data_IF_771039773454
#
_entry.id   IF_771039773454
#
_cell.length_a   1.000
_cell.length_b   1.000
_cell.length_c   1.000
_cell.angle_alpha   90.00
_cell.angle_beta   90.00
_cell.angle_gamma   90.00
#
_symmetry.space_group_name_H-M   'P 1'
#
loop_
_entity.id
_entity.type
_entity.pdbx_description
1 polymer ?
#
# COMPACT_ATOMS: atom_id res chain seq x y z
N UNK A 1 -19.83 5.99 -5.70
CA UNK A 1 -19.46 7.42 -5.74
C UNK A 1 -17.93 7.55 -6.92
N UNK A 2 -18.58 8.86 -7.62
CA UNK A 2 -17.43 9.23 -8.47
C UNK A 2 -16.05 10.06 -7.20
N UNK A 3 -14.76 9.43 -8.01
CA UNK A 3 -13.71 10.04 -7.19
C UNK A 3 -13.92 11.64 -7.33
N UNK A 4 -13.45 12.68 -6.30
CA UNK A 4 -13.48 13.85 -6.45
C UNK A 4 -12.56 14.35 -7.35
N UNK A 5 -12.19 15.59 -8.34
CA UNK A 5 -11.12 15.67 -9.05
C UNK A 5 -9.67 16.14 -8.66
N UNK A 6 -8.87 15.22 -8.73
CA UNK A 6 -7.60 15.72 -8.23
C UNK A 6 -7.23 14.67 -7.17
N UNK A 7 -7.79 13.36 -7.30
CA UNK A 7 -7.55 12.56 -6.47
C UNK A 7 -7.07 11.37 -7.05
N UNK A 8 -5.18 11.36 -6.72
CA UNK A 8 -5.16 10.33 -7.66
C UNK A 8 -5.61 8.70 -7.30
N UNK A 9 -6.11 8.30 -8.33
CA UNK A 9 -6.37 6.76 -8.13
C UNK A 9 -5.07 5.70 -8.36
N UNK A 10 -5.11 5.09 -7.50
CA UNK A 10 -4.06 3.86 -7.40
C UNK A 10 -4.45 2.71 -7.70
N UNK A 11 -5.80 2.57 -7.97
CA UNK A 11 -6.23 1.29 -8.47
C UNK A 11 -5.45 1.19 -10.05
N UNK A 12 -4.97 -0.01 -10.40
CA UNK A 12 -4.40 -0.92 -11.63
C UNK A 12 -2.92 0.24 -11.67
N UNK A 13 -2.29 0.45 -10.66
CA UNK A 13 -1.15 1.27 -11.21
C UNK A 13 -0.32 0.52 -9.95
N UNK A 14 1.36 0.82 -9.82
CA UNK A 14 2.36 0.04 -9.40
C UNK A 14 3.37 1.10 -8.91
N UNK A 15 3.27 0.81 -7.61
CA UNK A 15 4.04 1.71 -6.90
C UNK A 15 5.62 1.12 -6.23
N UNK A 16 7.00 2.00 -6.57
CA UNK A 16 8.03 1.40 -5.63
C UNK A 16 8.55 2.52 -4.22
N UNK A 17 9.04 1.67 -3.66
CA UNK A 17 9.34 2.12 -1.89
C UNK A 17 10.22 2.03 -0.76
N UNK A 18 10.94 2.13 0.02
CA UNK A 18 11.42 2.21 1.23
C UNK A 18 10.45 2.26 2.57
N UNK A 19 10.89 1.28 3.11
CA UNK A 19 10.16 1.72 4.70
C UNK A 19 11.21 2.42 5.36
N UNK A 20 10.76 2.44 6.82
CA UNK A 20 12.02 2.93 7.55
C UNK A 20 13.46 1.88 8.03
N UNK A 21 13.26 0.97 8.17
CA UNK A 21 14.08 0.03 8.17
C UNK A 21 15.23 -0.71 7.03
N UNK A 22 14.73 0.17 5.82
CA UNK A 22 15.52 0.22 4.65
C UNK A 22 15.07 -0.75 4.08
N UNK A 23 13.96 -1.55 4.04
CA UNK A 23 13.74 -2.86 2.96
C UNK A 23 12.96 -2.16 1.75
N UNK A 24 13.03 -2.35 0.48
CA UNK A 24 12.36 -2.23 -0.71
C UNK A 24 11.38 -2.79 -0.91
N UNK A 25 10.42 -2.36 -1.61
CA UNK A 25 8.94 -3.06 -1.52
C UNK A 25 8.37 -2.11 -2.83
N UNK A 26 7.64 -3.15 -3.98
CA UNK A 26 7.41 -3.06 -5.00
C UNK A 26 5.81 -3.51 -5.15
N UNK A 27 4.83 -2.51 -4.91
CA UNK A 27 3.41 -2.71 -4.45
C UNK A 27 2.51 -2.30 -6.03
N UNK A 28 1.69 -3.52 -6.51
CA UNK A 28 0.83 -3.42 -7.24
C UNK A 28 -0.65 -3.38 -6.80
N UNK A 29 -1.80 -2.41 -7.17
CA UNK A 29 -2.80 -2.56 -6.71
C UNK A 29 -3.61 -2.93 -7.13
N UNK A 30 -4.30 -4.05 -7.56
CA UNK A 30 -4.85 -5.07 -8.77
C UNK A 30 -6.69 -4.30 -8.53
N UNK A 31 -7.20 -4.38 -9.73
CA UNK A 31 -8.85 -3.59 -9.67
C UNK A 31 -9.40 -4.97 -8.71
N UNK A 32 -10.59 -4.38 -7.65
CA UNK A 32 -11.24 -4.95 -6.86
C UNK A 32 -10.68 -5.19 -6.02
N UNK A 33 -9.57 -4.28 -5.59
CA UNK A 33 -9.10 -4.18 -3.82
C UNK A 33 -8.58 -4.74 -3.35
N UNK A 34 -7.83 -5.97 -4.14
CA UNK A 34 -6.35 -6.68 -4.04
C UNK A 34 -5.56 -6.46 -4.54
N UNK A 35 -4.39 -6.38 -3.83
CA UNK A 35 -2.58 -6.22 -4.19
C UNK A 35 -1.98 -6.79 -3.92
N UNK A 36 -1.11 -7.32 -5.03
CA UNK A 36 0.58 -8.33 -4.90
C UNK A 36 1.40 -7.06 -4.28
N UNK A 37 2.75 -7.64 -3.47
CA UNK A 37 3.76 -6.95 -3.34
C UNK A 37 5.30 -7.68 -3.47
N UNK A 38 6.05 -6.91 -3.84
CA UNK A 38 7.66 -7.54 -3.84
C UNK A 38 8.29 -7.25 -2.75
N UNK A 39 9.12 -8.03 -1.86
CA UNK A 39 9.49 -7.46 -0.91
C UNK A 39 11.65 -8.22 -1.20
N UNK A 40 11.67 -8.01 -0.38
CA UNK A 40 13.85 -8.32 -0.19
C UNK A 40 13.49 -10.01 0.25
N UNK A 41 12.38 -10.40 0.54
CA UNK A 41 11.86 -12.04 0.90
C UNK A 41 11.54 -12.88 0.52
N UNK A 42 10.82 -12.00 -1.08
CA UNK A 42 10.05 -12.62 -1.66
C UNK A 42 8.93 -11.88 -2.47
N UNK A 43 7.78 -12.62 -3.48
CA UNK A 43 6.60 -12.15 -3.78
C UNK A 43 5.31 -13.10 -3.54
N UNK A 44 4.54 -11.69 -2.99
CA UNK A 44 3.24 -11.79 -2.03
C UNK A 44 1.99 -10.96 -3.06
N UNK A 45 0.95 -11.68 -2.58
CA UNK A 45 -0.50 -11.28 -3.25
C UNK A 45 -1.16 -12.49 -3.40
N UNK A 46 -1.81 -12.88 -2.33
CA UNK A 46 -2.65 -13.93 -1.72
C UNK A 46 -3.97 -13.29 -1.44
N UNK A 47 -5.03 -13.93 -1.41
CA UNK A 47 -6.20 -13.38 -1.50
C UNK A 47 -6.84 -12.51 -0.38
N UNK A 48 -6.28 -13.15 0.50
CA UNK A 48 -6.25 -11.86 2.17
C UNK A 48 -5.26 -10.75 2.19
N UNK A 49 -4.76 -10.10 1.05
CA UNK A 49 -4.07 -9.17 0.64
C UNK A 49 -4.76 -8.34 -0.52
N UNK A 50 -5.59 -7.21 1.36
CA UNK A 50 -6.55 -6.24 0.32
C UNK A 50 -5.95 -4.62 0.68
N UNK A 51 -6.85 -3.67 -0.24
CA UNK A 51 -6.06 -2.68 -0.28
C UNK A 51 -8.10 -1.73 -0.48
N UNK A 52 -7.92 -0.83 0.42
CA UNK A 52 -9.19 0.26 -0.08
C UNK A 52 -8.71 1.73 -0.67
N UNK A 53 -9.08 2.11 -0.81
CA UNK A 53 -8.95 3.90 -1.06
C UNK A 53 -9.73 5.07 -0.65
N UNK A 54 -9.86 5.75 0.15
CA UNK A 54 -11.04 6.99 0.25
C UNK A 54 -10.88 7.98 -0.19
N UNK A 55 -10.64 8.42 -1.08
CA UNK A 55 -9.90 10.27 -0.78
C UNK A 55 -8.35 10.03 -1.08
N UNK A 56 -8.35 10.58 -0.17
CA UNK A 56 -6.32 10.72 -0.45
C UNK A 56 -6.03 9.28 0.34
N UNK A 57 -7.04 8.60 1.33
CA UNK A 57 -6.60 7.78 2.40
C UNK A 57 -6.49 6.34 1.30
N UNK A 58 -5.22 5.59 1.92
CA UNK A 58 -5.20 4.23 1.46
C UNK A 58 -5.03 3.35 2.86
N UNK A 59 -5.70 2.29 2.99
CA UNK A 59 -5.73 1.48 3.85
C UNK A 59 -5.17 -0.01 2.90
N UNK A 60 -3.70 -0.90 3.66
CA UNK A 60 -3.83 -2.07 2.99
C UNK A 60 -3.65 -3.25 4.18
N UNK A 61 -4.29 -4.25 4.04
CA UNK A 61 -4.45 -5.39 4.83
C UNK A 61 -3.57 -6.76 4.63
N UNK A 62 -2.40 -6.82 4.40
CA UNK A 62 -1.55 -8.37 4.25
C UNK A 62 -1.82 -8.81 5.57
N UNK A 63 -2.19 -10.57 4.65
CA UNK A 63 -1.99 -11.66 5.25
C UNK A 63 -3.21 -12.00 6.29
N UNK A 64 -3.85 -11.51 5.70
CA UNK A 64 -5.49 -11.36 6.45
C UNK A 64 -5.62 -10.23 7.37
N UNK A 65 -4.85 -9.31 7.51
CA UNK A 65 -4.69 -8.27 8.50
C UNK A 65 -3.91 -8.67 9.61
N UNK A 66 -2.91 -9.48 9.21
CA UNK A 66 -1.26 -9.62 10.18
C UNK A 66 -0.50 -7.91 9.91
N UNK A 67 -0.52 -7.68 8.82
CA UNK A 67 0.46 -6.45 9.03
C UNK A 67 -1.03 -5.44 8.65
N UNK A 68 -1.04 -4.39 8.72
CA UNK A 68 -1.91 -2.81 8.37
C UNK A 68 -1.32 -2.38 7.79
N UNK A 69 -1.41 -1.47 6.93
CA UNK A 69 -0.51 -0.01 6.32
C UNK A 69 -1.99 1.11 6.07
N UNK A 70 -1.64 2.18 6.96
CA UNK A 70 -2.21 3.26 6.17
C UNK A 70 -1.38 4.66 5.76
N UNK A 71 -1.95 4.93 4.50
CA UNK A 71 -1.13 5.87 3.59
C UNK A 71 -1.85 7.08 3.03
N UNK A 72 -1.61 8.00 2.69
CA UNK A 72 -1.83 9.46 2.16
C UNK A 72 -1.10 9.17 0.49
N UNK A 73 -2.17 9.20 -0.55
CA UNK A 73 -1.64 9.33 -1.71
C UNK A 73 -1.51 10.86 -1.81
N UNK A 74 -0.58 11.44 -2.97
CA UNK A 74 -1.21 12.77 -3.34
C UNK A 74 0.32 12.48 -4.19
N UNK A 75 0.33 13.42 -5.12
CA UNK A 75 1.30 13.70 -6.04
C UNK A 75 2.37 13.06 -6.38
N UNK A 76 1.66 11.65 -6.60
CA UNK A 76 2.63 10.57 -7.18
C UNK A 76 3.28 9.68 -5.92
N UNK A 77 2.90 10.23 -5.04
CA UNK A 77 3.53 9.78 -3.58
C UNK A 77 3.18 9.10 -2.99
N UNK A 78 2.93 8.17 -2.59
CA UNK A 78 2.72 7.69 -0.85
C UNK A 78 3.19 7.56 -0.08
N UNK A 79 2.52 8.26 1.60
CA UNK A 79 3.17 8.09 2.61
C UNK A 79 2.89 7.99 3.44
N UNK A 80 3.08 7.08 4.94
CA UNK A 80 2.09 6.27 5.89
C UNK A 80 3.19 5.93 7.04
N UNK A 81 1.80 4.97 7.73
CA UNK A 81 2.41 3.90 9.00
C UNK A 81 2.25 2.49 8.37
N UNK A 82 2.90 1.80 9.02
CA UNK A 82 2.46 0.65 9.24
C UNK A 82 2.65 -0.21 10.68
N UNK A 83 1.70 -0.96 10.68
CA UNK A 83 1.77 -1.88 12.20
C UNK A 83 1.62 -3.47 11.89
N UNK A 84 2.19 -4.36 13.34
CA UNK A 84 1.55 -5.69 13.26
C UNK A 84 0.75 -6.22 13.82
N UNK A 85 0.54 -7.40 14.27
CA UNK A 85 -0.25 -7.78 15.51
C UNK A 85 0.92 -8.15 16.40
N UNK A 86 1.97 -7.74 16.05
CA UNK A 86 3.30 -8.81 17.31
C UNK A 86 3.43 -6.72 17.67
N UNK A 87 2.82 -5.69 17.43
CA UNK A 87 2.97 -4.48 17.96
C UNK A 87 4.32 -3.93 17.21
N UNK A 88 5.09 -4.04 16.21
CA UNK A 88 5.52 -3.20 15.38
C UNK A 88 5.39 -2.35 14.96
N UNK A 89 6.06 -1.27 14.38
CA UNK A 89 5.01 -0.07 13.73
C UNK A 89 6.42 0.53 12.62
N UNK A 90 6.48 0.91 11.88
CA UNK A 90 7.08 1.46 10.75
C UNK A 90 6.75 2.70 9.68
N UNK A 91 7.65 3.72 9.15
CA UNK A 91 7.04 4.39 8.36
C UNK A 91 7.30 3.91 6.75
N UNK A 92 6.64 4.31 5.84
CA UNK A 92 6.70 3.76 4.62
C UNK A 92 6.37 5.13 3.28
N UNK A 93 7.24 4.77 2.11
CA UNK A 93 6.85 5.95 1.26
C UNK A 93 7.23 5.10 -0.01
N UNK A 94 6.29 5.37 -1.00
CA UNK A 94 6.30 5.03 -2.30
C UNK A 94 6.49 6.07 -3.47
N UNK A 95 6.34 5.49 -4.59
CA UNK A 95 6.04 6.93 -5.49
C UNK A 95 5.76 5.66 -6.89
N UNK A 96 5.12 6.38 -7.76
CA UNK A 96 4.53 6.01 -8.26
C UNK A 96 5.11 5.52 -9.94
N UNK A 97 4.91 3.76 -10.68
CA UNK A 97 6.07 4.14 -11.74
C UNK A 97 5.52 4.08 -12.99
#
# INVERSE_FOLDING_TARGET
MPIPAGVTVIEGTSWAGTDSDGDAYVYTFNPGGRYAYQSPNGSFGGDDDTWAQTGDQLVMKTSGGYATYIGTVGDGVISGTASNIQGRTWTWTAKQQ
#
